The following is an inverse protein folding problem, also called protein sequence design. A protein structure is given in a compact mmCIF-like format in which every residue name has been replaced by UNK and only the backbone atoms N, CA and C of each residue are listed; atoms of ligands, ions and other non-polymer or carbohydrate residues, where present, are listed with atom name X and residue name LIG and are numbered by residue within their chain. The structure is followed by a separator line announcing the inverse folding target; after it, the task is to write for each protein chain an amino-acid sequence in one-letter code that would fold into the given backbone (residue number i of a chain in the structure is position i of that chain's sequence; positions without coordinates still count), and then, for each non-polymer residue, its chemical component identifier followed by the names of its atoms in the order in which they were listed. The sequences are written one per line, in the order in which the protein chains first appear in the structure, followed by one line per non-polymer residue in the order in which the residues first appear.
data_IF_158586336125
#
_entry.id   IF_158586336125
#
_cell.length_a   1.000
_cell.length_b   1.000
_cell.length_c   1.000
_cell.angle_alpha   90.00
_cell.angle_beta   90.00
_cell.angle_gamma   90.00
#
_symmetry.space_group_name_H-M   'P 1'
#
loop_
_entity.id
_entity.type
_entity.pdbx_description
1 polymer ?
#
# COMPACT_ATOMS: atom_id res chain seq x y z
N UNK A 1 -19.25 -45.45 -46.64
CA UNK A 1 -18.23 -44.82 -46.44
C UNK A 1 -17.41 -45.35 -45.86
N UNK A 2 -16.07 -44.64 -47.02
CA UNK A 2 -14.93 -45.31 -47.30
C UNK A 2 -13.95 -45.47 -46.03
N UNK A 3 -12.68 -46.30 -45.55
CA UNK A 3 -12.39 -45.81 -44.66
C UNK A 3 -11.25 -45.02 -44.73
N UNK A 4 -11.32 -44.48 -45.93
CA UNK A 4 -10.05 -43.67 -46.25
C UNK A 4 -10.46 -41.93 -45.59
N UNK A 5 -11.93 -41.75 -46.41
CA UNK A 5 -12.75 -40.93 -45.76
C UNK A 5 -13.02 -40.66 -44.22
N UNK A 6 -12.39 -41.78 -42.97
CA UNK A 6 -12.57 -42.05 -41.66
C UNK A 6 -11.13 -41.84 -41.34
N UNK A 7 -9.97 -42.34 -42.11
CA UNK A 7 -8.62 -41.82 -42.03
C UNK A 7 -8.07 -40.05 -42.08
N UNK A 8 -8.82 -39.39 -43.04
CA UNK A 8 -8.44 -38.01 -42.83
C UNK A 8 -8.93 -37.33 -42.04
N UNK A 9 -10.32 -37.68 -42.04
CA UNK A 9 -11.30 -37.04 -40.84
C UNK A 9 -10.60 -37.21 -39.27
N UNK A 10 -9.50 -38.30 -38.99
CA UNK A 10 -9.06 -38.32 -37.82
C UNK A 10 -7.67 -37.68 -37.62
N UNK A 11 -7.13 -37.49 -38.89
CA UNK A 11 -5.80 -36.66 -39.22
C UNK A 11 -6.35 -35.13 -38.82
N UNK A 12 -7.75 -34.77 -39.46
CA UNK A 12 -7.47 -33.17 -39.46
C UNK A 12 -8.23 -33.05 -37.82
N UNK A 13 -9.31 -33.88 -37.05
CA UNK A 13 -9.18 -33.85 -35.87
C UNK A 13 -8.20 -33.94 -34.96
N UNK A 14 -7.30 -34.36 -35.12
CA UNK A 14 -5.58 -34.50 -34.66
C UNK A 14 -4.58 -33.50 -34.96
N UNK A 15 -4.92 -32.61 -35.89
CA UNK A 15 -4.30 -31.69 -36.32
C UNK A 15 -4.68 -30.48 -35.62
N UNK A 16 -6.55 -30.26 -35.68
CA UNK A 16 -7.22 -29.53 -35.01
C UNK A 16 -6.58 -29.29 -33.34
N UNK A 17 -6.91 -30.50 -32.80
CA UNK A 17 -6.44 -30.36 -31.28
C UNK A 17 -5.24 -29.80 -31.13
N UNK A 18 -4.48 -30.35 -31.97
CA UNK A 18 -2.96 -29.97 -31.78
C UNK A 18 -2.75 -28.35 -31.88
N UNK A 19 -3.10 -27.68 -32.57
CA UNK A 19 -3.15 -26.34 -33.11
C UNK A 19 -3.70 -25.99 -31.90
N UNK A 20 -4.99 -26.25 -31.67
CA UNK A 20 -5.58 -25.42 -30.44
C UNK A 20 -4.91 -25.15 -29.23
N UNK A 21 -4.64 -26.28 -28.66
CA UNK A 21 -3.76 -26.94 -27.48
C UNK A 21 -2.67 -25.91 -27.68
N UNK A 22 -1.87 -25.83 -28.79
CA UNK A 22 -0.18 -24.95 -29.10
C UNK A 22 -1.03 -23.11 -28.82
N UNK A 23 -2.12 -23.56 -29.28
CA UNK A 23 -2.73 -21.55 -29.48
C UNK A 23 -3.01 -21.14 -28.26
N UNK A 24 -3.88 -22.26 -27.62
CA UNK A 24 -4.42 -21.92 -25.73
C UNK A 24 -2.59 -21.84 -24.65
N UNK A 25 -1.77 -22.41 -25.43
CA UNK A 25 -0.20 -22.80 -24.43
C UNK A 25 0.17 -20.33 -24.60
N UNK A 26 0.32 -20.85 -25.91
CA UNK A 26 1.12 -19.04 -26.32
C UNK A 26 0.46 -18.09 -25.93
N UNK A 27 -1.71 -18.17 -25.60
CA UNK A 27 -2.22 -17.32 -24.68
C UNK A 27 -2.12 -17.07 -23.56
N UNK A 28 -1.34 -18.47 -22.95
CA UNK A 28 -1.67 -18.78 -21.44
C UNK A 28 -0.23 -18.17 -21.37
N UNK A 29 0.54 -17.88 -21.87
CA UNK A 29 2.04 -17.49 -21.90
C UNK A 29 2.03 -15.80 -21.86
N UNK A 30 1.45 -15.65 -23.06
CA UNK A 30 1.68 -14.03 -22.98
C UNK A 30 0.35 -13.16 -21.82
N UNK A 31 -0.56 -13.88 -21.15
CA UNK A 31 -1.30 -13.70 -20.36
C UNK A 31 -0.33 -13.80 -18.65
N UNK A 32 0.39 -14.39 -18.70
CA UNK A 32 1.58 -14.69 -17.71
C UNK A 32 2.68 -13.43 -17.42
N UNK A 33 3.16 -13.62 -19.08
CA UNK A 33 3.97 -12.41 -19.19
C UNK A 33 3.88 -10.84 -18.92
N UNK A 34 2.51 -10.80 -19.30
CA UNK A 34 1.62 -9.63 -19.31
C UNK A 34 1.26 -9.38 -17.59
N UNK A 35 0.81 -9.73 -16.90
CA UNK A 35 0.85 -10.09 -15.38
C UNK A 35 2.50 -9.66 -14.63
N UNK A 36 2.86 -10.49 -15.30
CA UNK A 36 4.21 -10.68 -14.20
C UNK A 36 5.30 -8.60 -14.88
N UNK A 37 4.92 -8.36 -16.21
CA UNK A 37 5.12 -6.84 -16.06
C UNK A 37 4.46 -5.90 -15.94
N UNK A 38 2.96 -5.89 -15.72
CA UNK A 38 2.31 -5.16 -14.89
C UNK A 38 2.20 -5.20 -12.96
N UNK A 39 2.86 -6.35 -12.91
CA UNK A 39 3.05 -6.54 -11.39
C UNK A 39 4.19 -6.09 -10.59
N UNK A 40 5.36 -5.70 -11.71
CA UNK A 40 6.47 -5.01 -11.71
C UNK A 40 6.32 -4.15 -11.71
N UNK A 41 5.68 -2.99 -12.25
CA UNK A 41 4.72 -2.14 -12.70
C UNK A 41 4.38 -1.72 -11.54
N UNK A 42 3.33 -2.15 -11.47
CA UNK A 42 2.44 -1.27 -10.05
C UNK A 42 3.30 -1.35 -8.72
N UNK A 43 4.34 -2.42 -8.46
CA UNK A 43 5.65 -2.41 -7.50
C UNK A 43 6.61 -1.56 -7.22
N UNK A 44 7.05 -0.80 -8.42
CA UNK A 44 7.49 0.24 -8.22
C UNK A 44 6.66 1.32 -8.27
N UNK A 45 5.40 1.84 -8.80
CA UNK A 45 4.83 2.57 -8.37
C UNK A 45 4.48 2.42 -6.48
N UNK A 46 4.07 1.59 -6.03
CA UNK A 46 4.02 1.85 -4.89
C UNK A 46 5.51 2.28 -4.18
N UNK A 47 6.48 1.77 -4.67
CA UNK A 47 7.39 1.54 -3.83
C UNK A 47 8.26 3.37 -3.86
N UNK A 48 7.34 3.70 -5.45
CA UNK A 48 8.13 5.19 -5.32
C UNK A 48 7.10 6.16 -4.78
N UNK A 49 5.48 5.90 -4.83
CA UNK A 49 5.14 6.95 -3.72
C UNK A 49 5.44 6.72 -2.23
N UNK A 50 5.62 5.47 -1.53
CA UNK A 50 5.95 5.54 -0.36
C UNK A 50 7.22 6.32 0.10
N UNK A 51 8.05 6.26 -1.05
CA UNK A 51 9.51 6.52 -0.77
C UNK A 51 9.69 8.03 -0.84
N UNK A 52 8.32 8.81 -1.98
CA UNK A 52 8.04 9.83 -2.00
C UNK A 52 7.49 10.43 -1.11
N UNK A 53 6.80 10.08 0.04
CA UNK A 53 6.39 10.49 1.16
C UNK A 53 7.64 10.22 2.62
N UNK A 54 7.76 9.12 2.23
CA UNK A 54 9.12 8.87 3.40
C UNK A 54 9.91 10.25 3.16
N UNK A 55 10.40 10.79 2.07
CA UNK A 55 11.47 11.96 1.48
C UNK A 55 10.92 13.36 1.88
N UNK A 56 9.71 13.19 2.09
CA UNK A 56 9.19 14.66 2.66
C UNK A 56 9.56 15.20 3.81
N UNK A 57 10.00 16.74 3.38
CA UNK A 57 10.60 17.52 4.33
C UNK A 57 9.89 18.11 5.38
N UNK A 58 10.30 18.42 6.49
CA UNK A 58 9.56 19.47 7.41
C UNK A 58 9.22 20.60 6.91
N UNK A 59 10.19 21.35 5.68
CA UNK A 59 10.09 22.13 5.14
C UNK A 59 8.50 22.40 4.24
N UNK A 60 8.86 21.39 3.59
CA UNK A 60 7.49 21.01 2.56
C UNK A 60 6.33 21.22 3.08
N UNK A 61 6.08 20.58 4.37
CA UNK A 61 5.24 20.85 5.46
C UNK A 61 4.80 22.23 6.09
N UNK A 62 5.83 22.90 6.10
CA UNK A 62 6.02 24.18 6.95
C UNK A 62 6.00 24.08 8.68
N UNK A 63 6.65 22.54 8.73
CA UNK A 63 7.00 22.21 9.97
C UNK A 63 8.27 22.34 10.82
N UNK A 64 8.92 23.35 10.33
CA UNK A 64 10.28 23.98 10.83
C UNK A 64 10.27 25.02 11.17
N UNK A 65 9.18 25.71 11.55
CA UNK A 65 8.56 26.99 12.34
C UNK A 65 9.42 26.94 13.80
N UNK A 66 9.41 25.87 14.75
CA UNK A 66 10.06 26.04 15.75
C UNK A 66 11.57 24.97 15.64
N UNK A 67 12.82 25.66 15.82
CA UNK A 67 13.38 24.70 15.99
C UNK A 67 14.10 23.98 16.97
N UNK A 68 13.29 24.38 18.43
CA UNK A 68 13.68 24.21 19.50
C UNK A 68 12.89 23.21 19.99
N UNK A 69 11.80 23.11 19.36
CA UNK A 69 10.74 22.04 19.47
C UNK A 69 10.65 21.37 18.26
N UNK A 70 10.39 19.14 19.07
CA UNK A 70 10.61 18.31 18.26
C UNK A 70 8.97 18.12 17.36
N UNK A 71 9.17 18.01 16.05
CA UNK A 71 7.21 18.59 15.67
C UNK A 71 7.32 17.05 14.90
N UNK A 72 5.94 16.46 15.17
CA UNK A 72 5.35 15.29 14.62
C UNK A 72 5.57 15.92 12.76
N UNK A 73 5.43 15.70 11.84
CA UNK A 73 4.55 16.36 10.95
C UNK A 73 3.73 15.16 9.82
N UNK A 74 4.57 13.93 9.97
CA UNK A 74 4.14 12.86 8.99
C UNK A 74 4.46 11.32 9.66
N UNK A 75 3.39 10.40 9.61
CA UNK A 75 3.33 9.13 9.62
C UNK A 75 3.53 8.52 8.35
N UNK A 76 4.37 7.18 8.10
CA UNK A 76 4.22 6.27 7.06
C UNK A 76 3.91 4.83 7.89
N UNK A 77 2.58 4.32 7.82
CA UNK A 77 2.58 3.28 8.63
C UNK A 77 2.47 1.72 7.37
N UNK A 78 3.49 0.92 7.68
CA UNK A 78 3.96 0.02 6.45
C UNK A 78 3.14 -1.34 6.68
N UNK A 79 2.26 -2.14 5.80
CA UNK A 79 1.63 -3.61 6.37
C UNK A 79 2.59 -4.38 4.81
N UNK A 80 3.31 -5.34 5.58
CA UNK A 80 3.54 -6.50 4.51
C UNK A 80 2.81 -7.53 4.16
N UNK A 81 1.98 -8.53 5.67
CA UNK A 81 1.09 -9.19 5.30
C UNK A 81 -0.01 -8.96 4.68
N UNK A 82 -0.31 -7.88 4.18
CA UNK A 82 -1.54 -7.43 3.40
C UNK A 82 -1.73 -6.94 2.53
N UNK A 83 -0.45 -7.20 1.94
CA UNK A 83 -0.24 -6.81 0.23
C UNK A 83 0.51 -5.93 -0.06
N UNK A 84 1.60 -5.45 0.16
CA UNK A 84 2.70 -4.46 0.77
C UNK A 84 1.54 -3.04 0.32
N UNK A 85 0.93 -2.59 2.10
CA UNK A 85 -0.07 -1.09 2.02
C UNK A 85 1.23 -0.49 2.99
N UNK A 86 0.97 0.60 2.59
CA UNK A 86 1.54 2.05 3.23
C UNK A 86 0.52 3.03 3.12
N UNK A 87 -0.04 3.25 4.49
CA UNK A 87 -0.94 4.41 5.20
C UNK A 87 -0.01 5.63 5.44
N UNK A 88 -0.15 6.54 4.55
CA UNK A 88 0.45 7.74 5.46
C UNK A 88 -0.63 8.97 5.81
N UNK A 89 -0.35 9.79 6.43
CA UNK A 89 -0.77 10.97 6.94
C UNK A 89 0.24 11.98 7.17
N UNK A 90 -0.29 13.35 6.93
CA UNK A 90 0.74 14.15 7.51
C UNK A 90 -0.30 15.39 8.66
N UNK A 91 0.54 16.28 9.28
CA UNK A 91 -0.29 17.35 9.73
C UNK A 91 -1.03 18.18 9.43
N UNK A 92 -1.29 18.29 8.37
CA UNK A 92 -1.87 19.56 7.98
C UNK A 92 -3.37 18.40 7.50
N UNK A 93 -3.47 17.61 7.59
CA UNK A 93 -4.30 16.35 7.39
C UNK A 93 -4.91 15.98 6.15
N UNK A 94 -3.83 15.87 5.06
CA UNK A 94 -3.55 15.28 4.20
C UNK A 94 -3.08 13.93 4.26
N UNK A 95 -3.57 12.67 3.77
CA UNK A 95 -3.13 11.04 3.34
C UNK A 95 -3.50 10.51 2.62
N UNK A 96 -2.70 9.18 2.56
CA UNK A 96 -2.84 8.83 1.05
C UNK A 96 -2.90 6.89 1.55
N UNK A 97 -3.51 6.44 0.69
CA UNK A 97 -2.97 4.63 0.98
C UNK A 97 -2.47 4.15 -0.35
N UNK A 98 -1.52 3.96 -0.48
CA UNK A 98 -0.67 3.38 -1.73
C UNK A 98 -0.56 1.39 -1.69
N UNK A 99 -1.04 0.77 -2.44
CA UNK A 99 -1.21 -0.81 -2.22
C UNK A 99 -0.29 -1.60 -3.53
N UNK A 100 0.85 -1.88 -3.30
CA UNK A 100 1.30 -3.00 -4.47
C UNK A 100 0.99 -3.54 -5.08
N UNK A 101 -0.77 -3.93 -4.71
CA UNK A 101 -1.64 -4.63 -5.73
C UNK A 101 -2.07 -3.58 -6.98
N UNK A 102 -2.56 -2.10 -6.83
CA UNK A 102 -2.09 -1.32 -7.90
C UNK A 102 -3.42 -0.23 -8.03
N UNK A 103 -4.54 -0.25 -7.36
CA UNK A 103 -5.19 0.48 -6.92
C UNK A 103 -4.31 1.21 -5.45
N UNK A 104 -4.12 2.67 -5.87
CA UNK A 104 -3.54 3.81 -4.71
C UNK A 104 -4.64 4.54 -4.47
N UNK A 105 -5.25 4.45 -3.25
CA UNK A 105 -6.37 5.88 -2.69
C UNK A 105 -5.66 7.10 -2.69
N UNK A 106 -5.70 7.84 -3.34
CA UNK A 106 -5.52 9.62 -2.82
C UNK A 106 -6.67 10.02 -2.60
N UNK A 107 -6.88 10.09 -1.16
CA UNK A 107 -8.39 11.02 -1.38
C UNK A 107 -8.26 12.35 -1.84
N UNK A 108 -9.31 12.52 -3.02
CA UNK A 108 -9.45 14.10 -3.63
C UNK A 108 -10.00 14.81 -2.12
N UNK A 109 -9.02 15.62 -1.68
CA UNK A 109 -8.90 16.23 -0.47
C UNK A 109 -10.29 17.26 -0.13
N UNK A 110 -11.36 17.02 -0.02
CA UNK A 110 -12.28 18.27 0.09
C UNK A 110 -13.32 17.65 1.48
N UNK A 111 -13.58 16.64 2.06
CA UNK A 111 -13.47 16.29 3.15
C UNK A 111 -13.19 17.04 4.56
N UNK A 112 -13.67 17.63 5.10
CA UNK A 112 -12.91 18.46 6.32
C UNK A 112 -12.99 17.00 7.63
N UNK A 113 -13.85 16.02 7.33
CA UNK A 113 -14.20 14.39 8.11
C UNK A 113 -12.69 14.19 8.23
N UNK A 114 -11.96 13.81 6.33
CA UNK A 114 -10.61 13.27 6.40
C UNK A 114 -9.65 14.01 7.06
N UNK A 115 -9.92 15.36 7.02
CA UNK A 115 -8.69 16.19 7.33
C UNK A 115 -8.41 16.12 9.03
N UNK A 116 -9.59 16.21 9.10
CA UNK A 116 -9.42 16.17 11.15
C UNK A 116 -8.55 14.77 11.24
N UNK A 117 -9.22 13.48 11.27
CA UNK A 117 -9.12 12.11 11.09
C UNK A 117 -7.45 12.08 10.84
N UNK A 118 -7.31 12.34 9.70
CA UNK A 118 -5.49 12.63 9.31
C UNK A 118 -4.84 13.11 10.39
N UNK A 119 -5.36 14.81 10.74
CA UNK A 119 -4.59 15.04 12.02
C UNK A 119 -4.33 14.41 13.32
N UNK A 120 -5.62 13.64 14.26
CA UNK A 120 -5.70 12.79 14.70
C UNK A 120 -4.81 11.74 14.47
N UNK A 121 -4.63 11.08 13.38
CA UNK A 121 -3.87 9.74 13.44
C UNK A 121 -2.12 9.93 13.93
N UNK A 122 -2.10 11.45 12.86
CA UNK A 122 -0.70 12.04 13.74
C UNK A 122 -0.42 12.37 15.44
N UNK A 123 -1.30 12.76 15.70
CA UNK A 123 -1.17 13.61 17.13
C UNK A 123 -1.41 11.89 17.69
N UNK A 124 -1.96 10.55 17.37
CA UNK A 124 -2.16 9.84 18.45
C UNK A 124 -0.40 8.57 18.18
N UNK A 125 -0.14 9.58 17.21
CA UNK A 125 1.56 8.39 16.97
C UNK A 125 2.37 9.53 17.67
N UNK A 126 2.00 10.40 17.75
CA UNK A 126 3.25 10.82 18.72
C UNK A 126 3.56 9.83 20.11
N UNK A 127 2.69 9.05 20.65
CA UNK A 127 2.71 8.61 21.57
C UNK A 127 4.04 7.48 21.51
N UNK A 128 4.19 7.15 20.04
CA UNK A 128 5.29 6.57 20.08
C UNK A 128 6.51 6.67 19.89
N UNK A 129 6.96 8.28 19.94
CA UNK A 129 8.12 8.81 19.50
C UNK A 129 9.02 8.03 20.95
N UNK A 130 8.66 8.13 22.60
CA UNK A 130 9.59 7.85 23.28
C UNK A 130 9.65 6.52 22.98
N UNK A 131 9.30 5.31 22.78
CA UNK A 131 10.04 3.88 22.02
C UNK A 131 10.02 3.66 21.08
N UNK A 132 10.29 4.28 20.05
CA UNK A 132 10.46 4.47 18.81
C UNK A 132 12.11 4.82 18.65
N UNK A 133 13.35 3.92 17.53
CA UNK A 133 14.71 4.06 17.08
C UNK A 133 14.93 4.68 16.29
N UNK A 134 15.65 5.85 16.22
CA UNK A 134 16.09 7.22 15.15
C UNK A 134 16.51 5.91 13.60
N UNK A 135 15.89 6.49 12.73
CA UNK A 135 16.38 5.95 11.73
C UNK A 135 16.90 6.40 10.15
N UNK A 136 17.72 6.21 9.57
CA UNK A 136 17.65 6.64 7.92
C UNK A 136 16.98 5.43 6.98
N UNK A 137 17.28 4.05 7.47
CA UNK A 137 16.75 3.22 6.77
C UNK A 137 15.18 3.31 6.79
N UNK A 138 14.17 2.88 5.74
CA UNK A 138 12.95 3.19 5.40
C UNK A 138 12.63 1.95 4.36
N UNK A 139 13.26 0.64 4.68
CA UNK A 139 12.89 -0.84 4.36
C UNK A 139 11.99 -1.23 4.64
N UNK A 140 11.09 -1.72 4.14
CA UNK A 140 9.71 -2.50 4.29
C UNK A 140 10.16 -3.33 5.23
N UNK A 141 8.65 -3.55 6.51
CA UNK A 141 8.52 -4.84 7.82
C UNK A 141 9.19 -5.79 6.83
N UNK A 142 9.37 -7.07 8.18
CA UNK A 142 9.48 -8.55 8.13
C UNK A 142 8.27 -8.83 7.87
N UNK A 143 8.36 -10.02 7.83
CA UNK A 143 6.79 -10.91 7.44
C UNK A 143 6.27 -11.01 8.68
N UNK A 144 5.16 -10.44 8.74
CA UNK A 144 3.99 -10.65 10.28
C UNK A 144 4.14 -9.60 11.06
N UNK A 145 4.85 -8.51 10.47
CA UNK A 145 5.33 -7.02 11.08
C UNK A 145 4.50 -5.79 10.70
N UNK A 146 4.07 -5.08 11.61
CA UNK A 146 3.63 -3.45 11.09
C UNK A 146 4.84 -2.90 11.29
N UNK A 147 5.20 -1.95 10.84
CA UNK A 147 5.93 -0.70 11.19
C UNK A 147 5.78 0.84 10.79
N UNK A 148 6.12 1.85 11.90
CA UNK A 148 5.50 2.87 11.72
C UNK A 148 6.93 3.80 12.02
N UNK A 149 6.78 4.75 10.69
CA UNK A 149 7.97 5.24 10.16
C UNK A 149 6.98 6.89 11.44
N UNK A 150 8.11 7.61 11.78
CA UNK A 150 7.60 9.07 12.29
C UNK A 150 8.56 10.14 12.19
N UNK A 151 8.06 10.92 11.31
CA UNK A 151 9.04 11.92 10.15
C UNK A 151 8.63 13.26 11.04
N UNK A 152 9.75 13.79 12.04
CA UNK A 152 9.90 15.27 12.91
C UNK A 152 10.91 15.83 12.13
N UNK A 153 10.31 16.98 12.55
CA UNK A 153 11.72 17.83 12.16
C UNK A 153 13.28 18.14 12.20
N UNK A 154 13.27 17.07 12.78
CA UNK A 154 14.71 16.54 13.75
C UNK A 154 15.19 15.68 12.72
N UNK A 155 14.43 14.68 12.92
CA UNK A 155 15.05 13.17 12.40
C UNK A 155 13.62 11.97 11.98
N UNK A 156 13.99 11.15 11.63
CA UNK A 156 13.08 9.97 11.24
C UNK A 156 13.07 8.75 12.44
N UNK A 157 12.13 8.63 13.16
CA UNK A 157 11.86 7.03 13.83
C UNK A 157 11.36 6.06 12.91
N UNK A 158 11.54 4.84 13.68
CA UNK A 158 10.78 3.59 13.11
C UNK A 158 10.73 2.82 14.61
N UNK A 159 9.10 2.70 14.37
CA UNK A 159 8.78 1.65 15.53
C UNK A 159 8.28 0.45 15.08
N UNK A 160 8.59 -1.16 15.26
CA UNK A 160 8.20 -1.98 14.60
C UNK A 160 7.41 -3.30 15.73
N UNK A 161 6.28 -3.56 15.39
CA UNK A 161 5.66 -4.83 15.71
C UNK A 161 5.03 -5.90 15.29
N UNK A 162 5.14 -7.09 15.56
CA UNK A 162 4.13 -8.30 15.27
C UNK A 162 2.75 -8.02 15.15
N UNK A 163 2.41 -8.61 13.87
CA UNK A 163 0.80 -8.30 13.89
C UNK A 163 0.12 -9.02 14.88
N UNK A 164 0.64 -10.23 15.56
CA UNK A 164 -0.19 -11.00 16.77
C UNK A 164 -0.25 -10.11 17.81
N UNK A 165 0.80 -8.90 18.35
CA UNK A 165 1.04 -8.14 19.02
C UNK A 165 0.00 -6.86 19.34
N UNK A 166 -0.76 -6.87 17.71
CA UNK A 166 -1.29 -5.23 17.58
C UNK A 166 -2.75 -5.45 18.28
N UNK A 167 -3.12 -6.58 18.32
CA UNK A 167 -4.39 -7.19 18.62
C UNK A 167 -5.01 -6.75 20.66
N UNK A 168 -3.64 -6.80 21.16
CA UNK A 168 -4.34 -6.26 22.21
C UNK A 168 -4.43 -4.85 22.75
N UNK A 169 -5.90 -4.42 23.41
CA UNK A 169 -6.44 -3.33 23.50
C UNK A 169 -5.99 -2.74 24.05
N UNK A 170 -4.75 -2.94 25.31
CA UNK A 170 -3.49 -1.76 25.90
C UNK A 170 -2.84 -1.18 25.85
N UNK A 171 -2.56 -1.58 24.05
CA UNK A 171 -1.37 -1.26 23.11
C UNK A 171 -1.68 0.44 22.39
N UNK A 172 -0.93 1.01 22.76
CA UNK A 172 -0.77 2.29 21.55
C UNK A 172 -1.26 2.37 20.51
N UNK A 173 -0.63 0.63 19.62
CA UNK A 173 -1.26 0.23 18.35
C UNK A 173 -2.57 0.07 18.00
N UNK A 174 -3.31 -0.44 18.81
CA UNK A 174 -4.87 -0.74 18.77
C UNK A 174 -5.52 0.02 18.34
N UNK A 175 -5.07 1.37 19.29
CA UNK A 175 -6.11 2.76 18.82
C UNK A 175 -5.60 3.61 17.70
N UNK A 176 -4.13 3.27 17.22
CA UNK A 176 -3.70 3.92 15.99
C UNK A 176 -4.42 2.81 14.67
N UNK A 177 -4.29 1.58 15.42
CA UNK A 177 -5.08 0.85 13.61
C UNK A 177 -6.42 1.12 13.67
N UNK A 178 -7.09 1.85 15.00
CA UNK A 178 -8.77 1.37 14.75
C UNK A 178 -8.84 2.90 13.73
N UNK A 179 -7.83 4.08 14.27
CA UNK A 179 -8.39 4.91 13.28
C UNK A 179 -7.71 4.68 12.29
N UNK A 180 -6.88 4.54 11.69
CA UNK A 180 -6.53 4.63 10.40
C UNK A 180 -7.49 3.50 9.69
N UNK A 181 -7.93 2.34 10.45
CA UNK A 181 -8.80 1.35 9.89
C UNK A 181 -10.61 2.55 9.46
N UNK A 182 -10.61 3.55 10.85
CA UNK A 182 -12.08 4.11 10.27
C UNK A 182 -11.76 5.29 9.04
N UNK A 183 -10.59 5.81 8.67
CA UNK A 183 -10.39 6.51 7.82
C UNK A 183 -10.22 5.89 6.33
N UNK A 184 -9.27 4.58 6.32
CA UNK A 184 -9.63 3.53 5.27
C UNK A 184 -10.70 3.25 4.72
N UNK A 185 -11.55 3.31 5.74
CA UNK A 185 -13.02 2.69 5.56
C UNK A 185 -14.31 3.83 4.97
N UNK A 186 -13.75 5.14 4.98
CA UNK A 186 -14.25 6.16 4.79
C UNK A 186 -13.88 6.49 3.57
N UNK A 187 -12.82 6.86 3.12
CA UNK A 187 -11.97 6.60 1.67
C UNK A 187 -12.67 5.88 0.87
N UNK A 188 -12.45 4.39 1.16
CA UNK A 188 -12.97 4.10 -0.15
C UNK A 188 -14.75 4.01 0.44
N UNK A 189 -15.41 4.51 0.91
CA UNK A 189 -16.83 4.83 0.43
C UNK A 189 -16.67 6.16 -0.64
N UNK A 190 -16.09 7.31 -0.21
CA UNK A 190 -16.35 8.35 -0.93
C UNK A 190 -15.44 7.97 -2.27
N UNK A 191 -14.79 6.97 -2.62
CA UNK A 191 -13.96 6.63 -3.89
C UNK A 191 -15.14 5.87 -5.07
N UNK A 192 -15.90 4.62 -4.01
CA UNK A 192 -16.89 4.63 -4.80
C UNK A 192 -17.95 5.68 -5.32
N UNK A 193 -18.07 6.53 -4.51
CA UNK A 193 -19.56 7.45 -5.12
C UNK A 193 -18.72 8.11 -6.57
N UNK A 194 -17.55 8.24 -6.63
CA UNK A 194 -17.40 9.15 -7.78
C UNK A 194 -17.41 8.19 -8.88
N UNK A 195 -17.72 7.06 -9.04
CA UNK A 195 -17.39 6.22 -10.22
C UNK A 195 -19.13 5.76 -10.82
N UNK A 196 -20.06 6.41 -10.61
CA UNK A 196 -20.79 6.05 -10.47
C UNK A 196 -21.65 7.59 -11.40
#
# INVERSE_FOLDING_TARGET
MNIYTFLILAVAVLFYIFYSRKRKEANRQAIREHNKIRNRELKTQYENLRNSALATTAHQMDADRSPDTEILYSICLDFWELGEIAFVAFWTGACSIYFGTGPFIDPDFRDERSYGAARQIVNISEKFLPIASPTENTHLPGNDEISLFLLTNIRKYKVSVKVSDTKSKDLPWFELLTNVKTVVTSLQFTGRKKQV
#
